data_IF_559839933517
#
_entry.id   IF_559839933517
#
_cell.length_a   1.000
_cell.length_b   1.000
_cell.length_c   1.000
_cell.angle_alpha   90.00
_cell.angle_beta   90.00
_cell.angle_gamma   90.00
#
_symmetry.space_group_name_H-M   'P 1'
#
loop_
_entity.id
_entity.type
_entity.pdbx_description
1 polymer ?
#
# COMPACT_ATOMS: atom_id res chain seq x y z
N UNK A 1 1.80 -14.21 19.75
CA UNK A 1 1.69 -15.37 19.61
C UNK A 1 1.92 -15.85 18.37
N UNK A 2 2.16 -14.71 16.83
CA UNK A 2 2.09 -15.24 15.99
C UNK A 2 3.46 -15.96 15.26
N UNK A 3 4.39 -15.24 16.26
CA UNK A 3 6.11 -16.04 16.03
C UNK A 3 6.57 -16.58 15.91
N UNK A 4 6.07 -18.13 16.89
CA UNK A 4 6.41 -19.36 16.71
C UNK A 4 5.92 -19.99 15.62
N UNK A 5 4.52 -20.08 15.37
CA UNK A 5 3.88 -20.85 14.10
C UNK A 5 4.45 -20.05 12.40
N UNK A 6 4.33 -19.08 12.70
CA UNK A 6 5.48 -18.55 11.54
C UNK A 6 6.66 -18.96 10.77
N UNK A 7 7.24 -18.91 12.23
CA UNK A 7 8.79 -19.64 12.14
C UNK A 7 8.34 -20.83 11.45
N UNK A 8 7.23 -22.29 12.09
CA UNK A 8 7.62 -23.43 12.03
C UNK A 8 7.22 -23.67 10.45
N UNK A 9 6.23 -22.61 9.81
CA UNK A 9 5.44 -22.80 9.12
C UNK A 9 6.72 -22.46 7.57
N UNK A 10 7.64 -21.51 8.06
CA UNK A 10 8.58 -21.23 7.33
C UNK A 10 9.82 -21.98 6.92
N UNK A 11 10.00 -22.77 8.38
CA UNK A 11 10.98 -23.87 8.37
C UNK A 11 10.77 -24.88 7.46
N UNK A 12 9.47 -25.16 7.30
CA UNK A 12 8.44 -26.56 6.48
C UNK A 12 8.39 -25.97 4.94
N UNK A 13 8.72 -24.33 5.05
CA UNK A 13 8.72 -24.17 3.57
C UNK A 13 9.85 -23.96 2.62
N UNK A 14 11.01 -23.40 3.30
CA UNK A 14 12.61 -23.65 3.44
C UNK A 14 12.67 -25.24 3.19
N UNK A 15 12.59 -26.12 4.11
CA UNK A 15 12.89 -27.83 4.20
C UNK A 15 11.83 -28.11 2.30
N UNK A 16 10.82 -27.69 2.31
CA UNK A 16 10.17 -27.85 0.68
C UNK A 16 10.55 -27.25 -0.55
N UNK A 17 11.70 -26.25 -0.40
CA UNK A 17 12.67 -25.50 -1.13
C UNK A 17 11.80 -24.54 -1.91
N UNK A 18 10.26 -24.27 -1.11
CA UNK A 18 9.51 -23.02 -1.93
C UNK A 18 9.74 -21.38 -1.82
N UNK A 19 11.00 -21.50 -1.12
CA UNK A 19 11.58 -20.36 -0.41
C UNK A 19 12.43 -20.02 -1.23
N UNK A 20 13.01 -19.02 -2.20
CA UNK A 20 13.89 -18.78 -3.17
C UNK A 20 14.66 -17.51 -3.12
N UNK A 21 14.73 -16.53 -2.26
CA UNK A 21 14.75 -15.29 -2.02
C UNK A 21 14.13 -14.81 -0.93
N UNK A 22 15.73 -13.98 -0.63
CA UNK A 22 15.46 -12.58 1.15
C UNK A 22 13.90 -12.16 0.80
N UNK A 23 12.83 -11.41 -0.05
CA UNK A 23 11.95 -11.21 0.26
C UNK A 23 10.82 -11.95 0.57
N UNK A 24 10.85 -13.68 0.13
CA UNK A 24 10.21 -14.63 0.85
C UNK A 24 10.09 -15.33 1.83
N UNK A 25 11.36 -15.35 2.36
CA UNK A 25 11.78 -15.34 3.48
C UNK A 25 11.14 -14.58 4.44
N UNK A 26 11.49 -13.04 4.35
CA UNK A 26 10.79 -12.22 5.38
C UNK A 26 9.59 -12.24 5.50
N UNK A 27 8.97 -12.07 4.51
CA UNK A 27 7.44 -12.41 4.07
C UNK A 27 6.67 -13.85 4.98
N UNK A 28 7.33 -14.51 4.82
CA UNK A 28 6.96 -15.78 5.23
C UNK A 28 7.11 -15.76 6.85
N UNK A 29 8.79 -15.40 7.31
CA UNK A 29 8.56 -15.20 9.07
C UNK A 29 7.43 -14.31 9.39
N UNK A 30 7.49 -12.90 8.32
CA UNK A 30 6.50 -11.62 9.42
C UNK A 30 4.69 -12.17 9.17
N UNK A 31 4.46 -12.46 7.92
CA UNK A 31 2.94 -13.14 7.68
C UNK A 31 2.46 -14.70 7.99
N UNK A 32 3.68 -15.36 7.82
CA UNK A 32 3.04 -16.94 7.85
C UNK A 32 2.64 -17.31 6.53
N UNK A 33 1.88 -16.45 5.35
CA UNK A 33 1.59 -16.59 4.14
C UNK A 33 2.48 -17.28 3.29
N UNK A 34 2.08 -17.98 2.14
CA UNK A 34 2.79 -18.45 1.14
C UNK A 34 3.33 -17.09 0.35
N UNK A 35 4.53 -17.21 0.42
CA UNK A 35 4.93 -15.74 -0.16
C UNK A 35 4.44 -15.52 -2.10
N UNK A 36 4.81 -16.61 -2.53
CA UNK A 36 4.50 -16.19 -3.70
C UNK A 36 2.88 -16.34 -4.20
N UNK A 37 2.14 -16.45 -3.54
CA UNK A 37 0.67 -15.72 -3.99
C UNK A 37 0.32 -14.64 -4.53
N UNK A 38 -0.25 -14.43 -5.24
CA UNK A 38 -0.90 -13.04 -6.15
C UNK A 38 -0.86 -12.63 -4.84
N UNK A 39 -0.17 -10.91 -5.30
CA UNK A 39 -0.49 -10.08 -4.10
C UNK A 39 -1.50 -9.63 -3.98
N UNK A 40 -2.72 -9.49 -5.15
CA UNK A 40 -3.86 -9.25 -4.84
C UNK A 40 -4.94 -10.09 -3.84
N UNK A 41 -4.38 -11.23 -3.63
CA UNK A 41 -5.26 -12.29 -3.22
C UNK A 41 -5.37 -12.05 -1.42
N UNK A 42 -4.06 -10.96 -0.59
CA UNK A 42 -3.77 -10.90 -0.01
C UNK A 42 -4.57 -9.07 0.49
N UNK A 43 -3.90 -8.31 -0.60
CA UNK A 43 -4.24 -7.20 -0.38
C UNK A 43 -5.36 -6.10 -1.33
N UNK A 44 -6.23 -5.00 -0.57
CA UNK A 44 -6.73 -4.17 -1.35
C UNK A 44 -6.32 -2.93 -1.18
N UNK A 45 -6.76 -2.15 -2.26
CA UNK A 45 -7.35 -0.68 -1.94
C UNK A 45 -8.74 -0.24 -2.22
N UNK A 46 -8.58 0.71 -1.01
CA UNK A 46 -9.58 1.75 -1.22
C UNK A 46 -9.80 3.19 -0.97
N UNK A 47 -10.49 3.69 -1.75
CA UNK A 47 -10.59 5.07 -1.68
C UNK A 47 -11.30 5.84 -0.38
N UNK A 48 -11.01 6.56 0.28
CA UNK A 48 -11.89 7.22 1.34
C UNK A 48 -11.68 8.44 0.98
N UNK A 49 -13.00 9.04 0.68
CA UNK A 49 -12.83 10.96 0.83
C UNK A 49 -13.19 11.46 1.71
N UNK A 50 -12.65 12.28 2.87
CA UNK A 50 -12.64 13.21 4.19
C UNK A 50 -12.81 14.46 3.50
N UNK A 51 -14.23 15.07 4.51
CA UNK A 51 -14.34 16.49 4.29
C UNK A 51 -13.95 17.16 5.72
N UNK A 52 -13.09 18.29 5.43
CA UNK A 52 -12.18 18.89 6.05
C UNK A 52 -13.05 19.55 7.03
N UNK A 53 -13.29 20.26 8.02
CA UNK A 53 -13.91 21.16 8.74
C UNK A 53 -13.23 22.52 7.90
N UNK A 54 -14.70 23.53 7.57
CA UNK A 54 -14.22 24.41 6.61
C UNK A 54 -13.65 25.74 7.49
N UNK A 55 -12.79 26.23 7.53
CA UNK A 55 -12.08 27.39 7.90
C UNK A 55 -12.33 28.85 7.96
N UNK A 56 -12.60 28.94 6.48
CA UNK A 56 -13.59 29.86 5.74
C UNK A 56 -14.57 29.95 5.08
N UNK A 57 -15.57 31.17 5.50
CA UNK A 57 -16.63 31.49 4.83
C UNK A 57 -17.08 30.91 3.66
N UNK A 58 -16.38 31.13 2.29
CA UNK A 58 -15.75 30.33 1.41
C UNK A 58 -15.70 28.37 1.43
N UNK A 59 -15.11 28.34 2.21
CA UNK A 59 -15.18 26.59 2.15
C UNK A 59 -16.40 26.06 3.05
N UNK A 60 -17.48 27.12 3.70
CA UNK A 60 -18.69 26.47 4.01
C UNK A 60 -19.26 26.17 2.82
N UNK A 61 -19.31 26.96 1.53
CA UNK A 61 -20.30 26.88 0.63
C UNK A 61 -19.39 25.49 -0.34
N UNK A 62 -18.14 25.16 -0.12
CA UNK A 62 -17.38 24.05 -0.67
C UNK A 62 -16.39 23.44 0.30
N UNK A 63 -16.61 22.76 1.13
CA UNK A 63 -15.59 22.44 1.86
C UNK A 63 -14.69 21.07 1.38
N UNK A 64 -12.84 21.73 1.52
CA UNK A 64 -12.14 20.80 1.37
C UNK A 64 -12.28 19.49 1.39
N UNK A 65 -12.07 18.73 0.04
CA UNK A 65 -11.99 17.56 0.56
C UNK A 65 -10.47 16.73 0.50
N UNK A 66 -10.26 15.90 1.26
CA UNK A 66 -8.85 15.14 1.47
C UNK A 66 -9.30 14.14 0.90
N UNK A 67 -8.38 13.03 -0.48
CA UNK A 67 -8.56 11.75 -0.88
C UNK A 67 -8.26 11.05 -0.34
N UNK A 68 -7.81 9.54 0.38
CA UNK A 68 -7.51 8.86 1.24
C UNK A 68 -7.08 7.37 0.13
N UNK A 69 -5.79 7.35 -0.12
CA UNK A 69 -5.90 5.50 -0.57
C UNK A 69 -5.26 4.82 1.12
N UNK A 70 -6.36 3.35 1.09
CA UNK A 70 -6.32 2.74 1.76
C UNK A 70 -5.84 1.23 1.30
N UNK A 71 -4.53 0.96 2.22
CA UNK A 71 -4.33 -0.39 1.87
C UNK A 71 -4.91 -1.51 2.92
N UNK A 72 -5.96 -2.57 2.83
CA UNK A 72 -6.17 -3.52 3.59
C UNK A 72 -5.78 -4.36 3.35
N UNK A 73 -6.10 -5.17 4.60
CA UNK A 73 -5.35 -6.97 4.56
C UNK A 73 -7.19 -7.15 4.19
N UNK A 74 -7.21 -8.42 3.62
CA UNK A 74 -8.51 -8.99 3.33
C UNK A 74 -8.74 -10.04 4.71
N UNK A 75 -7.74 -10.41 5.17
CA UNK A 75 -7.82 -11.76 5.91
C UNK A 75 -7.92 -11.10 7.51
N UNK A 76 -7.49 -9.06 7.94
CA UNK A 76 -7.30 -8.48 9.40
C UNK A 76 -6.53 -8.69 10.29
N UNK A 77 -5.61 -9.61 9.52
CA UNK A 77 -4.11 -9.74 10.34
C UNK A 77 -3.63 -8.36 10.41
N UNK A 78 -3.63 -7.28 9.61
CA UNK A 78 -3.39 -6.25 9.53
C UNK A 78 -4.07 -4.84 9.47
N UNK A 79 -3.88 -3.63 10.60
CA UNK A 79 -4.81 -2.51 10.24
C UNK A 79 -5.03 -1.87 8.78
N UNK A 80 -6.06 -1.55 8.63
CA UNK A 80 -5.69 -0.73 7.73
C UNK A 80 -4.71 0.10 7.38
N UNK A 81 -4.26 0.45 6.42
CA UNK A 81 -3.00 1.53 6.35
C UNK A 81 -3.38 2.39 5.70
N UNK A 82 -3.08 3.56 5.84
CA UNK A 82 -3.56 4.95 4.87
C UNK A 82 -2.07 4.94 4.07
N UNK A 83 -2.03 4.83 3.06
CA UNK A 83 -0.41 4.63 1.85
C UNK A 83 -0.66 6.11 1.41
N UNK A 84 -1.91 6.50 0.78
CA UNK A 84 -1.29 8.16 0.23
C UNK A 84 -2.57 8.90 0.51
N UNK A 85 -2.20 10.36 0.75
CA UNK A 85 -3.44 10.94 0.75
C UNK A 85 -2.87 12.47 0.06
N UNK A 86 -3.84 13.06 -0.60
CA UNK A 86 -4.10 14.21 -1.59
C UNK A 86 -5.31 15.49 -1.48
N UNK A 87 -5.26 16.35 -2.14
CA UNK A 87 -6.40 16.93 -2.22
C UNK A 87 -6.60 17.08 -3.66
N UNK A 88 -5.73 16.53 -4.84
CA UNK A 88 -5.57 16.18 -5.90
C UNK A 88 -6.11 14.88 -6.43
N UNK A 89 -7.36 14.88 -7.14
CA UNK A 89 -8.55 13.86 -7.05
C UNK A 89 -7.11 12.74 -8.30
N UNK A 90 -7.18 13.65 -9.20
CA UNK A 90 -5.95 13.43 -10.25
C UNK A 90 -4.56 12.30 -9.86
N UNK A 91 -3.99 13.06 -8.86
CA UNK A 91 -2.92 12.60 -7.95
C UNK A 91 -3.21 11.25 -7.92
N UNK A 92 -4.73 11.12 -7.03
CA UNK A 92 -4.50 10.08 -6.36
C UNK A 92 -4.85 8.96 -7.21
N UNK A 93 -5.88 9.39 -8.36
CA UNK A 93 -6.36 7.87 -9.36
C UNK A 93 -4.89 7.49 -10.07
N UNK A 94 -3.88 8.35 -9.74
CA UNK A 94 -3.03 7.94 -11.22
C UNK A 94 -2.15 7.00 -10.09
N UNK A 95 -1.98 7.42 -8.99
CA UNK A 95 -1.90 6.45 -7.30
C UNK A 95 -2.20 5.37 -7.62
N UNK A 96 -3.59 4.79 -7.25
CA UNK A 96 -4.47 4.02 -7.46
C UNK A 96 -4.35 3.09 -8.93
N UNK A 97 -4.35 3.74 -9.79
CA UNK A 97 -3.95 2.77 -10.73
C UNK A 97 -2.69 2.02 -11.01
N UNK A 98 -1.87 2.38 -10.70
CA UNK A 98 -0.26 2.51 -10.49
C UNK A 98 -0.43 0.83 -9.30
N UNK A 99 -0.70 1.24 -8.25
CA UNK A 99 -0.76 0.29 -6.76
C UNK A 99 -1.78 -1.02 -7.55
N UNK A 100 -3.23 -0.48 -7.61
CA UNK A 100 -3.83 -1.65 -8.45
C UNK A 100 -3.10 -2.47 -9.30
N UNK A 101 -2.16 -2.00 -10.43
CA UNK A 101 -1.85 -2.88 -11.61
C UNK A 101 -0.24 -4.01 -10.67
N UNK A 102 0.43 -3.36 -9.85
CA UNK A 102 1.23 -4.17 -8.95
C UNK A 102 0.58 -5.07 -7.98
N UNK A 103 -0.26 -4.74 -7.49
CA UNK A 103 -1.13 -5.86 -6.91
C UNK A 103 -1.41 -7.27 -7.62
N UNK A 104 -1.74 -6.61 -9.01
CA UNK A 104 -1.81 -7.46 -10.43
C UNK A 104 -0.91 -8.62 -10.86
N UNK A 105 0.43 -7.75 -10.99
CA UNK A 105 1.35 -8.58 -11.41
C UNK A 105 2.75 -8.34 -10.38
N UNK A 106 2.40 -8.88 -9.13
CA UNK A 106 3.36 -9.28 -8.18
C UNK A 106 3.04 -10.34 -6.97
N UNK A 107 4.05 -10.58 -6.64
CA UNK A 107 3.77 -11.94 -5.32
C UNK A 107 3.42 -10.78 -4.11
N UNK A 108 2.78 -11.52 -3.25
CA UNK A 108 2.67 -11.25 -2.14
C UNK A 108 4.21 -10.94 -1.29
N UNK A 109 4.74 -11.97 -1.50
CA UNK A 109 6.67 -11.68 -0.70
C UNK A 109 7.07 -10.29 -1.23
N UNK A 110 6.87 -9.78 -2.91
CA UNK A 110 7.45 -8.41 -3.36
C UNK A 110 6.97 -7.29 -3.17
N UNK A 111 5.17 -7.28 -3.43
CA UNK A 111 4.90 -6.28 -2.86
C UNK A 111 4.93 -5.82 -1.65
N UNK A 112 4.48 -7.14 -0.76
CA UNK A 112 5.03 -6.80 1.13
C UNK A 112 6.50 -5.88 1.43
N UNK A 113 7.40 -6.16 0.13
CA UNK A 113 9.10 -5.52 0.93
C UNK A 113 9.31 -4.10 0.29
N UNK A 114 8.54 -4.10 -1.15
CA UNK A 114 8.50 -3.05 -1.87
C UNK A 114 7.26 -1.72 -1.07
N UNK A 115 6.26 -2.32 -1.08
CA UNK A 115 5.28 -1.66 -0.30
C UNK A 115 4.64 -1.21 0.70
N UNK A 116 5.29 -2.17 1.63
CA UNK A 116 5.19 -2.41 3.20
C UNK A 116 6.05 -2.28 4.07
N UNK A 117 6.99 -2.98 3.72
CA UNK A 117 8.32 -2.58 4.71
C UNK A 117 9.06 -1.22 3.96
N UNK A 118 9.43 -1.00 3.23
CA UNK A 118 10.52 -0.03 1.84
C UNK A 118 9.46 1.43 1.66
N UNK A 119 8.34 1.15 1.89
CA UNK A 119 6.78 2.56 1.91
C UNK A 119 8.11 3.21 0.41
N UNK A 120 8.45 2.95 -0.86
CA UNK A 120 8.81 3.54 -1.72
C UNK A 120 7.57 4.69 -2.48
N UNK A 121 7.79 5.16 -1.51
CA UNK A 121 6.63 6.67 -1.79
C UNK A 121 7.58 7.34 -3.02
N UNK A 122 8.88 7.10 -3.49
CA UNK A 122 9.49 7.93 -4.52
C UNK A 122 8.80 7.81 -6.34
N UNK A 123 7.74 5.88 -5.67
CA UNK A 123 7.45 5.75 -6.87
C UNK A 123 6.31 6.61 -7.59
N UNK A 124 5.54 7.43 -6.46
CA UNK A 124 4.33 8.26 -6.82
C UNK A 124 5.08 9.93 -6.77
N UNK A 125 6.26 9.74 -6.85
CA UNK A 125 6.32 11.72 -7.01
C UNK A 125 7.15 11.61 -8.65
N UNK A 126 6.73 10.33 -9.20
CA UNK A 126 7.26 10.63 -10.56
C UNK A 126 6.16 11.30 -11.43
N UNK A 127 5.04 11.88 -11.18
CA UNK A 127 4.43 12.92 -11.47
C UNK A 127 5.29 14.41 -11.62
N UNK A 128 6.47 14.72 -12.73
CA UNK A 128 7.06 15.95 -12.85
C UNK A 128 6.09 17.15 -11.79
N UNK A 129 6.38 17.43 -11.22
CA UNK A 129 6.29 18.85 -10.39
C UNK A 129 6.55 20.14 -11.69
N UNK A 130 5.59 20.35 -12.56
CA UNK A 130 5.51 21.31 -13.05
C UNK A 130 4.97 22.72 -12.00
N UNK A 131 5.81 22.94 -11.13
CA UNK A 131 5.78 24.31 -10.05
C UNK A 131 6.05 25.50 -10.81
N UNK A 132 5.36 25.55 -11.91
CA UNK A 132 4.92 27.20 -12.13
C UNK A 132 4.62 27.96 -11.22
N UNK A 133 5.45 28.54 -10.75
CA UNK A 133 6.00 29.59 -9.80
C UNK A 133 5.43 30.76 -11.02
N UNK A 134 4.07 31.44 -10.59
CA UNK A 134 4.01 32.45 -10.60
C UNK A 134 4.77 33.87 -10.51
N UNK A 135 5.74 34.60 -10.93
CA UNK A 135 6.19 35.42 -10.17
C UNK A 135 5.36 36.58 -10.07
N UNK A 136 5.32 37.10 -9.10
CA UNK A 136 4.77 38.24 -8.80
C UNK A 136 5.09 39.83 -8.98
#
# INVERSE_FOLDING_TARGET
MLTLTNFLVTLGRLLSFQILSGSQLRYSLAEGFNPRDPAYYRWELALKEEKQEPKTEAEKLLPPVIYKVILRDKFGFRLDDVFYFSKDKTRVDACLEKISKELKCTTAADFYTKWVLERNLDFLTGVEEKIEFEEA
#
